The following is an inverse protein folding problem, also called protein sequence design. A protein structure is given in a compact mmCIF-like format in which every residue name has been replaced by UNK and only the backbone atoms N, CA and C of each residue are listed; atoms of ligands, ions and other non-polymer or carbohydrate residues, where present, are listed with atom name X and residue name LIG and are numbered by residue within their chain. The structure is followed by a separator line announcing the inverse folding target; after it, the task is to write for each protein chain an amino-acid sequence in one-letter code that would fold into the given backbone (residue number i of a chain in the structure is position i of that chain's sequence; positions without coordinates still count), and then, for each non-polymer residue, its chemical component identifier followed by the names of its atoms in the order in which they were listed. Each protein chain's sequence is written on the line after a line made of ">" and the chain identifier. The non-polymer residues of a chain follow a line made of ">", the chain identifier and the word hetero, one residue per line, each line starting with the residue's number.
data_IF_853881157434
#
_entry.id   IF_853881157434
#
_cell.length_a   1.000
_cell.length_b   1.000
_cell.length_c   1.000
_cell.angle_alpha   90.00
_cell.angle_beta   90.00
_cell.angle_gamma   90.00
#
_symmetry.space_group_name_H-M   'P 1'
#
loop_
_entity.id
_entity.type
_entity.pdbx_description
1 polymer ?
#
# COMPACT_ATOMS: atom_id res chain seq x y z
N UNK A 1 -15.90 10.22 -20.74
CA UNK A 1 -16.08 9.48 -19.26
C UNK A 1 -16.62 10.89 -18.73
N UNK A 2 -18.44 10.33 -18.18
CA UNK A 2 -18.74 11.23 -17.24
C UNK A 2 -18.17 10.80 -15.51
N UNK A 3 -18.74 12.32 -14.84
CA UNK A 3 -17.51 12.07 -13.25
C UNK A 3 -17.85 10.97 -12.64
N UNK A 4 -18.53 10.54 -12.83
CA UNK A 4 -19.58 9.28 -12.08
C UNK A 4 -18.56 7.60 -12.34
N UNK A 5 -17.99 7.83 -13.46
CA UNK A 5 -17.23 6.37 -13.77
C UNK A 5 -16.19 6.78 -13.35
N UNK A 6 -15.33 7.95 -13.67
CA UNK A 6 -14.09 7.95 -13.08
C UNK A 6 -13.58 8.07 -11.42
N UNK A 7 -14.73 8.24 -10.54
CA UNK A 7 -14.31 8.44 -9.37
C UNK A 7 -14.85 7.23 -9.01
N UNK A 8 -15.58 6.51 -9.43
CA UNK A 8 -15.66 5.05 -9.28
C UNK A 8 -14.20 4.07 -9.44
N UNK A 9 -13.76 4.36 -10.93
CA UNK A 9 -12.47 4.07 -11.08
C UNK A 9 -11.48 4.48 -9.77
N UNK A 10 -11.09 5.51 -9.32
CA UNK A 10 -10.45 6.26 -8.63
C UNK A 10 -10.45 5.28 -7.45
N UNK A 11 -11.85 4.98 -6.90
CA UNK A 11 -11.55 4.09 -5.50
C UNK A 11 -11.23 3.35 -5.66
N UNK A 12 -11.64 2.53 -6.53
CA UNK A 12 -10.84 0.99 -7.02
C UNK A 12 -9.83 0.84 -7.32
N UNK A 13 -9.03 2.06 -7.76
CA UNK A 13 -7.79 1.59 -8.02
C UNK A 13 -7.05 2.46 -6.59
N UNK A 14 -7.63 2.90 -5.62
CA UNK A 14 -7.25 3.63 -4.59
C UNK A 14 -7.25 2.48 -3.29
N UNK A 15 -8.38 1.99 -3.15
CA UNK A 15 -8.48 0.15 -2.73
C UNK A 15 -7.43 -1.12 -3.43
N UNK A 16 -7.21 -0.90 -4.89
CA UNK A 16 -6.48 -2.07 -5.14
C UNK A 16 -5.07 -1.49 -4.82
N UNK A 17 -4.23 -0.53 -5.12
CA UNK A 17 -3.25 0.05 -4.38
C UNK A 17 -2.93 -0.24 -2.93
N UNK A 18 -4.01 0.15 -2.50
CA UNK A 18 -3.83 0.11 -0.70
C UNK A 18 -3.54 -1.59 -0.11
N UNK A 19 -4.53 -2.60 -1.05
CA UNK A 19 -3.84 -4.06 -0.59
C UNK A 19 -2.63 -3.98 -1.21
N UNK A 20 -1.82 -4.09 -2.11
CA UNK A 20 -0.38 -3.88 -2.69
C UNK A 20 0.59 -3.50 -1.71
N UNK A 21 -0.04 -2.18 -1.38
CA UNK A 21 1.33 -1.79 -0.33
C UNK A 21 0.81 -2.12 1.00
N UNK A 22 -0.27 -2.71 1.61
CA UNK A 22 -0.34 -3.71 2.83
C UNK A 22 0.47 -4.50 2.76
N UNK A 23 0.48 -6.17 1.64
CA UNK A 23 0.85 -7.11 1.55
C UNK A 23 2.65 -6.71 1.24
N UNK A 24 2.88 -5.88 0.45
CA UNK A 24 4.08 -5.74 0.23
C UNK A 24 5.46 -5.70 1.21
N UNK A 25 5.23 -5.14 2.50
CA UNK A 25 6.18 -5.96 3.58
C UNK A 25 6.59 -7.28 3.62
N UNK A 26 5.32 -8.04 3.48
CA UNK A 26 5.92 -9.54 3.53
C UNK A 26 6.03 -9.95 2.41
N UNK A 27 6.06 -9.76 1.15
CA UNK A 27 6.29 -9.97 0.25
C UNK A 27 7.75 -9.35 -0.10
N UNK A 28 8.28 -8.50 0.80
CA UNK A 28 9.68 -8.09 0.79
C UNK A 28 10.18 -8.77 1.63
N UNK A 29 9.88 -9.08 2.69
CA UNK A 29 10.64 -9.54 3.77
C UNK A 29 10.86 -11.04 3.22
N UNK A 30 10.15 -12.03 2.84
CA UNK A 30 10.38 -13.16 2.04
C UNK A 30 11.55 -13.12 0.68
N UNK A 31 11.09 -11.89 0.19
CA UNK A 31 12.42 -11.47 -0.74
C UNK A 31 13.82 -11.48 -0.28
N UNK A 32 14.08 -10.49 0.64
CA UNK A 32 14.74 -10.39 1.40
C UNK A 32 15.67 -11.23 1.80
N UNK A 33 14.62 -12.44 2.42
CA UNK A 33 15.55 -13.39 4.10
C UNK A 33 15.60 -14.64 3.30
N UNK A 34 14.77 -15.20 1.89
CA UNK A 34 14.66 -16.17 1.32
C UNK A 34 15.39 -16.55 0.67
N UNK A 35 16.57 -15.77 0.69
CA UNK A 35 18.01 -17.12 0.03
C UNK A 35 18.98 -16.08 0.79
N UNK A 36 19.88 -16.46 1.34
CA UNK A 36 21.52 -16.44 1.99
C UNK A 36 22.23 -15.23 1.25
N UNK A 37 22.62 -15.48 -0.16
CA UNK A 37 23.58 -15.13 -1.28
C UNK A 37 22.78 -14.06 -1.34
N UNK A 38 21.29 -13.78 -1.95
CA UNK A 38 20.78 -12.67 -2.12
C UNK A 38 20.92 -11.87 -0.91
N UNK A 39 20.14 -12.56 0.06
CA UNK A 39 19.90 -11.38 1.50
C UNK A 39 21.64 -10.23 2.05
N UNK A 40 22.84 -11.04 1.72
CA UNK A 40 24.20 -10.38 1.37
C UNK A 40 24.30 -9.52 0.19
N UNK A 41 23.79 -9.91 -1.01
CA UNK A 41 24.27 -8.59 -1.77
C UNK A 41 23.05 -7.86 -1.75
N UNK A 42 22.31 -7.90 -1.63
CA UNK A 42 21.26 -6.53 -0.86
C UNK A 42 21.82 -5.34 0.08
N UNK A 43 22.29 -6.36 0.98
CA UNK A 43 22.83 -5.38 2.26
C UNK A 43 24.16 -5.20 1.91
N UNK A 44 24.80 -5.21 1.09
CA UNK A 44 25.86 -4.79 0.14
C UNK A 44 25.42 -3.78 -0.84
N UNK A 45 24.50 -3.59 -0.93
CA UNK A 45 23.75 -2.58 -2.18
C UNK A 45 24.19 -1.09 -2.16
N UNK A 46 23.68 -0.39 -3.28
CA UNK A 46 23.53 0.83 -2.85
C UNK A 46 22.63 1.16 -1.74
N UNK A 47 22.82 2.58 -1.26
CA UNK A 47 21.60 2.65 -0.34
C UNK A 47 20.22 2.76 -1.19
N UNK A 48 19.09 2.70 -1.14
CA UNK A 48 18.58 1.80 0.18
C UNK A 48 18.70 0.99 0.77
N UNK A 49 19.05 0.09 -0.12
CA UNK A 49 19.34 -1.13 -0.01
C UNK A 49 20.35 -2.16 1.18
N UNK A 50 21.79 -1.19 1.23
CA UNK A 50 22.60 -1.70 2.38
C UNK A 50 22.16 -1.03 3.62
N UNK A 51 21.02 -0.52 3.49
CA UNK A 51 20.47 -0.17 5.24
C UNK A 51 19.57 -1.56 5.45
N UNK A 52 18.85 -2.33 4.74
CA UNK A 52 18.13 -3.70 4.79
C UNK A 52 18.68 -5.15 6.22
N UNK A 53 19.83 -4.36 6.26
CA UNK A 53 20.35 -5.25 7.26
C UNK A 53 20.13 -5.00 8.51
N UNK A 54 19.95 -3.70 8.29
CA UNK A 54 19.78 -2.59 9.81
C UNK A 54 18.18 -2.57 10.26
N UNK A 55 17.82 -3.65 11.13
CA UNK A 55 16.50 -4.16 12.01
C UNK A 55 15.86 -2.63 11.93
N UNK A 56 16.30 -1.62 12.57
CA UNK A 56 15.49 -0.19 13.05
C UNK A 56 15.21 0.51 10.90
N UNK A 57 15.75 0.16 10.49
CA UNK A 57 15.38 0.87 9.74
C UNK A 57 14.30 -0.09 8.23
N UNK A 58 14.62 -1.59 8.59
CA UNK A 58 13.79 -2.21 7.85
C UNK A 58 12.38 -2.00 8.54
N UNK A 59 12.46 -2.16 9.86
CA UNK A 59 11.34 -1.61 10.50
C UNK A 59 10.12 -0.50 9.86
N UNK A 60 11.12 0.19 9.80
CA UNK A 60 10.61 2.04 8.96
C UNK A 60 10.40 2.03 7.92
N UNK A 61 10.67 0.97 7.24
CA UNK A 61 10.78 0.92 5.88
C UNK A 61 8.90 -0.08 5.63
N UNK A 62 8.79 -0.60 6.48
CA UNK A 62 7.79 -1.87 6.36
C UNK A 62 6.53 -1.07 7.44
N UNK A 63 6.85 -0.54 8.45
CA UNK A 63 5.54 0.01 9.06
C UNK A 63 5.27 1.71 8.05
N UNK A 64 6.04 2.18 7.42
CA UNK A 64 5.63 2.82 6.10
C UNK A 64 4.68 2.86 5.35
N UNK A 65 5.27 1.34 4.67
CA UNK A 65 4.37 1.40 3.60
C UNK A 65 2.92 0.47 4.53
N UNK A 66 2.70 -0.03 5.30
CA UNK A 66 1.32 -0.62 6.12
C UNK A 66 0.55 0.70 5.92
N UNK A 67 1.41 2.00 7.23
CA UNK A 67 0.89 3.01 6.79
C UNK A 67 0.17 3.30 5.49
N UNK A 68 0.82 3.66 4.88
CA UNK A 68 0.60 4.51 3.26
C UNK A 68 -0.82 3.47 2.94
N UNK A 69 -0.66 2.12 2.59
CA UNK A 69 -1.59 0.79 2.18
C UNK A 69 -2.66 1.24 3.18
N UNK A 70 -3.00 1.59 4.35
CA UNK A 70 -3.85 1.61 5.16
C UNK A 70 -4.86 2.66 4.80
N UNK A 71 -3.78 3.97 5.18
CA UNK A 71 -4.94 4.94 4.60
C UNK A 71 -5.01 5.36 3.22
N UNK A 72 -4.87 4.54 2.13
CA UNK A 72 -5.17 4.47 1.10
C UNK A 72 -6.95 3.89 1.09
N UNK A 73 -6.66 2.65 1.72
CA UNK A 73 -7.59 1.66 1.94
C UNK A 73 -8.57 2.91 2.66
N UNK A 74 -8.53 3.16 3.45
CA UNK A 74 -9.67 4.07 4.52
C UNK A 74 -10.01 5.35 3.53
N UNK A 75 -9.41 5.80 2.51
CA UNK A 75 -9.65 6.86 1.45
C UNK A 75 -10.50 6.48 1.02
N UNK A 76 -9.68 5.56 0.09
CA UNK A 76 -10.56 4.51 -0.67
C UNK A 76 -12.48 3.90 -0.42
N UNK A 77 -12.44 3.83 0.88
CA UNK A 77 -14.08 3.60 1.69
C UNK A 77 -14.89 4.52 1.87
N UNK A 78 -13.87 5.48 2.44
CA UNK A 78 -14.43 7.00 2.79
C UNK A 78 -15.57 7.82 1.42
N UNK A 79 -14.95 7.19 -0.05
CA UNK A 79 -15.34 7.90 -1.20
C UNK A 79 -16.70 6.99 -1.22
N UNK A 80 -16.00 5.91 -1.14
CA UNK A 80 -17.49 4.68 -1.67
C UNK A 80 -18.93 5.00 -0.67
N UNK A 81 -18.37 4.88 0.98
CA UNK A 81 -19.75 5.67 1.89
C UNK A 81 -20.07 7.33 1.69
N UNK A 82 -19.19 8.39 1.02
CA UNK A 82 -19.90 9.39 1.02
C UNK A 82 -20.65 9.05 -0.50
N UNK A 83 -20.41 8.62 -1.35
CA UNK A 83 -21.41 8.29 -2.43
C UNK A 83 -22.48 7.47 -2.17
N UNK A 84 -22.67 6.76 -1.38
CA UNK A 84 -23.80 5.91 -0.88
C UNK A 84 -24.57 6.60 -0.13
N UNK A 85 -24.01 7.41 0.63
CA UNK A 85 -25.31 8.42 1.30
C UNK A 85 -25.58 9.78 0.34
N UNK A 86 -25.17 10.03 -0.68
CA UNK A 86 -25.65 11.01 -1.89
C UNK A 86 -26.61 10.14 -2.30
N UNK A 87 -26.36 8.84 -3.12
CA UNK A 87 -27.81 8.26 -3.58
C UNK A 87 -28.99 8.24 -2.59
N UNK A 88 -28.73 7.76 -1.68
CA UNK A 88 -30.25 7.42 -0.18
C UNK A 88 -30.85 8.85 0.22
N UNK A 89 -30.28 10.01 -0.32
CA UNK A 89 -30.89 11.54 -0.11
C UNK A 89 -31.53 11.76 -1.48
N UNK A 90 -31.52 11.13 -2.58
CA UNK A 90 -32.56 11.47 -3.34
C UNK A 90 -33.60 10.24 -3.55
N UNK A 91 -33.63 9.44 -2.85
CA UNK A 91 -35.06 8.48 -3.23
C UNK A 91 -35.92 8.52 -1.75
N UNK A 92 -35.44 9.57 -1.01
CA UNK A 92 -36.32 10.21 0.13
C UNK A 92 -36.83 11.57 -0.08
#
# INVERSE_FOLDING_TARGET
>A
MGKYSLIKFISELLMGLGFIFTISPIILYCFIHGNYERYIWIINGPYPFSHFGSGPFQLFMYLSLLIVGAALIVISMMIKRVKKKSENKQEG
#
